data_IF_312943512251
#
_entry.id   IF_312943512251
#
_cell.length_a   1.000
_cell.length_b   1.000
_cell.length_c   1.000
_cell.angle_alpha   90.00
_cell.angle_beta   90.00
_cell.angle_gamma   90.00
#
_symmetry.space_group_name_H-M   'P 1'
#
loop_
_entity.id
_entity.type
_entity.pdbx_description
1 polymer ?
#
# COMPACT_ATOMS: atom_id res chain seq x y z
N UNK A 1 -10.37 -12.04 -2.76
CA UNK A 1 -10.97 -10.82 -2.13
C UNK A 1 -9.83 -10.13 -1.69
N UNK A 2 -9.37 -10.79 -0.43
CA UNK A 2 -7.83 -9.82 0.69
C UNK A 2 -7.60 -8.70 -0.22
N UNK A 3 -6.72 -8.97 -0.99
CA UNK A 3 -5.62 -8.34 -1.80
C UNK A 3 -5.99 -7.07 -2.66
N UNK A 4 -7.05 -7.06 -3.31
CA UNK A 4 -7.87 -6.04 -3.76
C UNK A 4 -8.59 -4.73 -3.01
N UNK A 5 -8.40 -4.97 -1.88
CA UNK A 5 -9.34 -4.25 -0.91
C UNK A 5 -7.87 -3.63 0.43
N UNK A 6 -6.32 -4.24 -0.25
CA UNK A 6 -6.07 -3.74 1.25
C UNK A 6 -4.43 -3.19 0.42
N UNK A 7 -4.52 -4.00 -1.40
CA UNK A 7 -3.02 -3.27 -1.94
C UNK A 7 -2.73 -2.35 -2.06
N UNK A 8 -3.57 -1.08 -1.53
CA UNK A 8 -3.01 0.20 -1.38
C UNK A 8 -2.32 0.62 -0.30
N UNK A 9 -2.94 -0.31 0.51
CA UNK A 9 -2.08 0.40 2.02
C UNK A 9 -0.60 -0.37 2.28
N UNK A 10 -0.70 -1.59 1.15
CA UNK A 10 0.67 -2.43 1.15
C UNK A 10 1.52 -1.73 -0.04
N UNK A 11 1.08 -1.43 -0.78
CA UNK A 11 1.72 0.06 -1.40
C UNK A 11 2.16 1.05 -0.71
N UNK A 12 1.53 1.70 0.38
CA UNK A 12 1.95 2.78 0.71
C UNK A 12 3.08 2.08 2.18
N UNK A 13 3.03 1.07 2.56
CA UNK A 13 3.78 0.75 3.41
C UNK A 13 5.31 0.41 2.99
N UNK A 14 5.09 -0.88 1.50
CA UNK A 14 6.45 -0.54 0.32
C UNK A 14 6.96 0.89 0.18
N UNK A 15 6.15 1.47 -0.03
CA UNK A 15 6.81 3.27 -0.82
C UNK A 15 7.58 3.86 0.08
N UNK A 16 6.97 3.50 2.01
CA UNK A 16 7.85 4.38 2.96
C UNK A 16 9.00 3.24 3.37
N UNK A 17 8.90 1.91 3.16
CA UNK A 17 9.80 1.67 3.80
C UNK A 17 11.19 1.26 2.42
N UNK A 18 11.16 1.24 1.14
CA UNK A 18 11.99 1.36 -0.34
C UNK A 18 12.43 2.95 -0.02
N UNK A 19 12.01 3.65 0.95
CA UNK A 19 12.31 5.24 1.17
C UNK A 19 12.02 5.75 -0.66
N UNK A 20 11.28 5.34 -1.27
CA UNK A 20 10.48 5.99 -2.51
C UNK A 20 10.94 7.57 -2.54
N UNK A 21 11.51 7.79 -3.62
CA UNK A 21 11.60 9.07 -3.74
C UNK A 21 10.58 10.17 -4.18
N UNK A 22 9.69 10.57 -3.48
CA UNK A 22 8.07 11.18 -3.46
C UNK A 22 8.40 12.33 -3.71
N UNK A 23 9.18 13.17 -4.02
CA UNK A 23 9.19 14.70 -3.68
C UNK A 23 9.37 14.73 -5.39
N UNK A 24 9.31 13.97 -6.28
CA UNK A 24 8.88 14.47 -7.89
C UNK A 24 8.16 14.28 -8.46
N UNK A 25 7.12 13.36 -7.45
CA UNK A 25 5.79 12.89 -8.10
C UNK A 25 4.81 13.77 -8.38
N UNK A 26 4.79 15.13 -7.38
CA UNK A 26 4.04 16.26 -7.88
C UNK A 26 4.75 16.82 -9.60
N UNK A 27 5.99 17.35 -9.27
CA UNK A 27 6.38 17.70 -11.07
C UNK A 27 6.03 16.69 -11.73
N UNK A 28 6.12 15.40 -11.66
CA UNK A 28 6.11 14.64 -12.83
C UNK A 28 4.55 14.56 -12.99
N UNK A 29 3.30 14.60 -12.16
CA UNK A 29 2.27 15.16 -12.50
C UNK A 29 1.96 16.22 -13.24
N UNK A 30 2.52 17.13 -12.69
CA UNK A 30 2.38 18.33 -13.52
C UNK A 30 3.25 18.84 -14.52
N UNK A 31 4.37 18.09 -15.18
CA UNK A 31 4.62 18.04 -16.30
C UNK A 31 4.37 17.54 -17.52
N UNK A 32 2.73 16.93 -16.71
CA UNK A 32 1.83 15.86 -17.98
C UNK A 32 2.23 14.95 -18.46
N UNK A 33 3.35 14.39 -17.67
CA UNK A 33 3.97 13.15 -18.38
C UNK A 33 2.98 12.00 -17.72
N UNK A 34 2.49 11.92 -16.89
CA UNK A 34 1.38 10.63 -16.15
C UNK A 34 -0.10 10.63 -16.23
N UNK A 35 -0.80 11.74 -17.04
CA UNK A 35 -1.83 12.10 -17.28
C UNK A 35 -2.29 12.22 -19.04
N UNK A 36 -3.04 11.11 -19.46
CA UNK A 36 -3.70 10.58 -20.73
C UNK A 36 -4.56 12.00 -21.16
N UNK A 37 -4.69 13.28 -21.59
CA UNK A 37 -5.94 14.20 -22.12
C UNK A 37 -5.69 15.69 -20.83
N UNK A 38 -6.11 16.68 -21.46
CA UNK A 38 -6.02 18.13 -20.96
C UNK A 38 -7.51 17.57 -19.65
N UNK A 39 -7.01 17.96 -18.72
CA UNK A 39 -7.95 17.71 -17.27
C UNK A 39 -8.46 18.97 -16.95
N UNK A 40 -9.64 19.41 -17.02
CA UNK A 40 -10.43 20.79 -16.22
C UNK A 40 -9.83 21.04 -14.61
N UNK A 41 -9.30 22.14 -14.58
CA UNK A 41 -8.85 22.47 -13.75
C UNK A 41 -9.22 21.68 -12.33
N UNK A 42 -10.89 21.60 -11.68
CA UNK A 42 -10.98 21.25 -10.62
C UNK A 42 -10.56 19.39 -10.29
N UNK A 43 -9.99 18.83 -11.62
CA UNK A 43 -9.94 17.79 -11.78
C UNK A 43 -8.70 17.40 -11.20
N UNK A 44 -7.29 18.26 -11.49
CA UNK A 44 -5.84 19.14 -11.36
C UNK A 44 -5.73 18.88 -9.92
N UNK A 45 -6.67 19.76 -9.30
CA UNK A 45 -6.96 20.08 -7.96
C UNK A 45 -7.37 18.96 -7.00
N UNK A 46 -8.34 18.32 -7.46
CA UNK A 46 -8.42 16.92 -6.68
C UNK A 46 -7.52 15.75 -6.96
N UNK A 47 -6.42 15.71 -8.02
CA UNK A 47 -5.85 15.22 -8.29
C UNK A 47 -3.92 15.19 -7.33
N UNK A 48 -4.04 16.38 -7.22
CA UNK A 48 -2.92 16.71 -6.59
C UNK A 48 -3.48 16.82 -5.27
N UNK A 49 -4.56 16.78 -4.22
CA UNK A 49 -4.68 16.95 -2.87
C UNK A 49 -4.23 15.35 -2.64
N UNK A 50 -4.77 14.22 -3.65
CA UNK A 50 -4.60 12.97 -3.59
C UNK A 50 -2.82 12.25 -2.97
N UNK A 51 -2.28 13.24 -4.14
CA UNK A 51 -0.64 13.07 -4.25
C UNK A 51 -0.46 13.48 -3.34
N UNK A 52 -0.32 14.77 -2.36
CA UNK A 52 -0.06 15.54 -0.99
C UNK A 52 -0.68 14.57 -0.11
N UNK A 53 -1.74 13.96 -0.10
CA UNK A 53 -2.39 12.87 0.91
C UNK A 53 -1.73 11.45 1.12
N UNK A 54 -1.21 10.97 -0.03
CA UNK A 54 -0.42 9.83 0.09
C UNK A 54 1.62 10.25 0.50
N UNK A 55 1.80 11.20 0.02
CA UNK A 55 3.16 11.65 0.59
C UNK A 55 3.08 11.71 1.84
N UNK A 56 2.04 12.26 2.52
CA UNK A 56 1.73 12.64 3.59
C UNK A 56 1.49 11.30 4.74
N UNK A 57 1.08 10.25 4.00
CA UNK A 57 0.95 8.64 4.83
C UNK A 57 2.59 8.24 4.95
N UNK A 58 3.33 8.21 3.80
CA UNK A 58 4.47 7.95 3.62
C UNK A 58 5.51 8.84 4.75
N UNK A 59 5.41 10.24 4.90
CA UNK A 59 6.16 10.67 5.67
C UNK A 59 5.80 10.64 6.98
N UNK A 60 4.83 10.25 7.49
CA UNK A 60 4.30 10.05 8.38
C UNK A 60 4.93 8.46 9.38
N UNK A 61 4.46 7.50 8.38
CA UNK A 61 5.99 6.42 8.36
C UNK A 61 7.05 6.49 8.52
N UNK A 62 8.20 7.17 7.89
CA UNK A 62 9.11 7.54 7.53
C UNK A 62 9.63 8.30 8.71
N UNK A 63 8.43 9.33 9.80
CA UNK A 63 8.72 9.77 10.86
C UNK A 63 8.95 8.53 12.40
N UNK A 64 7.90 7.69 11.94
CA UNK A 64 8.14 6.67 13.07
C UNK A 64 9.78 6.29 13.14
N UNK A 65 9.82 6.11 12.19
CA UNK A 65 11.50 5.51 12.05
C UNK A 65 10.80 4.09 12.34
N UNK A 66 9.92 3.29 11.24
CA UNK A 66 9.47 2.24 11.58
C UNK A 66 10.98 0.92 10.90
N UNK A 67 10.72 -0.11 11.14
CA UNK A 67 12.04 -0.75 10.64
C UNK A 67 11.58 -2.43 10.01
N UNK A 68 12.56 -2.99 9.29
CA UNK A 68 11.75 -4.03 8.67
C UNK A 68 10.69 -4.72 9.23
N UNK A 69 11.23 -4.95 10.27
CA UNK A 69 10.71 -6.18 11.28
C UNK A 69 8.89 -5.82 11.61
N UNK A 70 9.40 -4.46 12.27
CA UNK A 70 7.62 -3.66 12.22
C UNK A 70 6.78 -3.44 10.79
N UNK A 71 7.45 -2.97 9.93
CA UNK A 71 6.86 -3.05 8.57
C UNK A 71 6.29 -4.48 8.34
N UNK A 72 6.65 -5.58 8.95
CA UNK A 72 6.87 -6.88 8.17
C UNK A 72 5.29 -7.88 8.87
N UNK A 73 5.15 -7.11 9.92
CA UNK A 73 4.13 -7.12 11.07
C UNK A 73 2.89 -6.36 9.93
N UNK A 74 3.19 -5.31 10.27
CA UNK A 74 2.21 -4.28 9.91
C UNK A 74 1.21 -4.59 8.82
N UNK A 75 2.41 -5.28 7.57
CA UNK A 75 1.85 -6.00 6.32
C UNK A 75 0.81 -7.18 6.47
N UNK A 76 1.49 -7.66 7.52
CA UNK A 76 0.83 -9.54 7.83
C UNK A 76 -0.43 -9.11 8.31
N UNK A 77 -0.81 -7.80 9.54
CA UNK A 77 -1.92 -7.34 10.02
C UNK A 77 -2.72 -6.80 8.72
N UNK A 78 -2.61 -5.63 8.23
CA UNK A 78 -3.28 -5.68 6.98
C UNK A 78 -3.86 -7.17 6.16
N UNK A 79 -2.60 -7.58 5.92
CA UNK A 79 -3.24 -8.63 4.68
C UNK A 79 -3.86 -9.69 5.45
N UNK A 80 -3.82 -10.23 7.00
CA UNK A 80 -5.17 -10.87 7.03
C UNK A 80 -6.04 -10.18 7.89
N UNK A 81 -6.87 -9.13 7.21
CA UNK A 81 -8.16 -8.66 7.81
C UNK A 81 -9.65 -9.41 6.99
N UNK A 82 -10.20 -9.90 8.27
CA UNK A 82 -11.38 -10.53 7.96
C UNK A 82 -12.56 -9.65 7.12
N UNK A 83 -12.39 -8.33 6.77
CA UNK A 83 -13.43 -7.91 6.66
C UNK A 83 -13.20 -8.32 4.26
N UNK A 84 -12.39 -9.16 4.19
CA UNK A 84 -12.00 -9.60 2.74
C UNK A 84 -13.32 -10.90 2.15
N UNK A 85 -14.43 -10.26 1.49
CA UNK A 85 -15.57 -11.39 0.82
C UNK A 85 -15.00 -12.62 -0.17
N UNK A 86 -15.27 -13.35 0.88
CA UNK A 86 -15.33 -14.55 0.33
C UNK A 86 -13.76 -15.42 0.64
N UNK A 87 -13.62 -15.56 2.08
CA UNK A 87 -12.82 -15.98 2.52
C UNK A 87 -13.00 -17.42 3.56
N UNK A 88 -13.00 -18.69 3.04
CA UNK A 88 -13.23 -20.01 3.36
C UNK A 88 -12.81 -20.37 5.10
N UNK A 89 -12.54 -19.91 5.40
CA UNK A 89 -11.54 -19.55 7.29
C UNK A 89 -11.75 -18.51 7.92
N UNK A 90 -12.54 -17.91 8.02
CA UNK A 90 -12.48 -16.49 8.88
C UNK A 90 -11.70 -16.60 10.21
N UNK A 91 -11.82 -17.82 10.68
CA UNK A 91 -11.66 -17.63 12.71
C UNK A 91 -9.97 -17.92 12.17
N UNK A 92 -9.34 -18.65 10.92
CA UNK A 92 -8.15 -19.16 10.96
C UNK A 92 -7.12 -17.59 10.37
N UNK A 93 -8.07 -16.77 9.62
CA UNK A 93 -7.73 -15.27 9.37
C UNK A 93 -7.50 -14.09 10.67
N UNK A 94 -8.29 -14.36 11.73
CA UNK A 94 -8.26 -13.65 13.22
C UNK A 94 -7.49 -13.84 13.64
N UNK A 95 -7.15 -15.56 13.87
CA UNK A 95 -6.10 -15.75 14.59
C UNK A 95 -4.52 -15.75 14.34
N UNK A 96 -4.60 -15.53 12.32
CA UNK A 96 -3.42 -15.11 12.04
C UNK A 96 -3.07 -13.42 12.36
N UNK A 97 -3.73 -13.00 12.31
CA UNK A 97 -4.02 -10.83 12.71
C UNK A 97 -3.41 -11.22 14.02
N UNK A 98 -4.27 -12.15 15.09
CA UNK A 98 -3.90 -11.61 16.20
C UNK A 98 -2.27 -12.27 16.87
N UNK A 99 -2.04 -13.16 15.96
CA UNK A 99 -0.80 -13.59 16.36
C UNK A 99 0.19 -12.73 15.52
N UNK A 100 0.06 -12.13 14.52
CA UNK A 100 0.89 -10.84 14.35
C UNK A 100 0.86 -9.78 14.79
N UNK A 101 -0.07 -9.17 16.02
CA UNK A 101 -0.31 -7.84 16.39
C UNK A 101 0.28 -8.35 17.61
N UNK A 102 0.77 -9.34 18.64
CA UNK A 102 1.09 -10.16 19.41
C UNK A 102 2.51 -10.33 18.99
N UNK A 103 3.11 -10.76 17.96
CA UNK A 103 4.72 -10.21 17.39
C UNK A 103 4.91 -9.08 17.33
N UNK A 104 4.02 -7.91 16.87
CA UNK A 104 4.61 -6.73 16.77
C UNK A 104 4.73 -6.10 17.85
N UNK A 105 3.81 -6.44 19.36
CA UNK A 105 3.88 -6.00 20.24
C UNK A 105 5.17 -6.65 20.94
N UNK A 106 5.33 -7.48 21.12
CA UNK A 106 6.09 -8.39 22.16
C UNK A 106 7.63 -7.92 21.29
N UNK A 107 7.63 -7.50 20.04
CA UNK A 107 8.56 -6.25 19.42
C UNK A 107 9.04 -5.20 19.70
N UNK A 108 8.16 -4.37 19.87
CA UNK A 108 8.02 -2.90 20.04
C UNK A 108 8.21 -3.18 21.81
N UNK A 109 8.19 -4.10 22.41
CA UNK A 109 8.67 -3.90 24.06
C UNK A 109 9.59 -3.89 23.85
N UNK A 110 10.46 -5.03 23.77
CA UNK A 110 11.97 -5.98 23.52
C UNK A 110 13.10 -4.93 22.65
N UNK A 111 12.75 -4.03 21.73
CA UNK A 111 13.95 -3.53 20.36
C UNK A 111 13.18 -1.96 21.33
N UNK A 112 12.39 -1.65 21.52
CA UNK A 112 11.86 0.03 22.07
C UNK A 112 11.25 0.27 23.13
N UNK A 113 12.09 -0.58 24.41
CA UNK A 113 11.71 -0.27 25.85
C UNK A 113 11.44 1.24 26.44
N UNK A 114 12.34 1.87 25.77
CA UNK A 114 11.84 3.55 26.46
C UNK A 114 10.73 4.33 25.60
N UNK A 115 9.56 3.32 24.49
CA UNK A 115 8.97 3.82 23.57
C UNK A 115 7.85 3.10 23.93
N UNK A 116 6.94 2.54 25.17
CA UNK A 116 5.96 2.08 25.33
C UNK A 116 4.46 2.27 24.60
N UNK A 117 4.12 3.49 23.85
CA UNK A 117 3.39 4.11 23.14
C UNK A 117 3.66 3.20 21.62
N UNK A 118 4.96 2.75 21.24
CA UNK A 118 5.24 2.63 20.08
C UNK A 118 4.46 1.24 19.23
N UNK A 119 3.83 0.46 19.63
CA UNK A 119 3.36 -0.49 19.31
C UNK A 119 1.82 0.15 18.70
N UNK A 120 0.95 0.72 19.63
CA UNK A 120 -0.25 1.73 19.76
C UNK A 120 -0.14 2.97 18.50
N UNK A 121 0.64 3.57 18.42
CA UNK A 121 1.12 4.53 16.89
C UNK A 121 1.07 3.66 16.00
N UNK A 122 1.80 2.24 15.85
CA UNK A 122 1.95 1.86 14.53
C UNK A 122 0.97 1.29 14.20
N UNK A 123 -0.14 0.89 15.01
CA UNK A 123 -1.75 0.34 14.90
C UNK A 123 -2.46 1.60 14.27
N UNK A 124 -2.06 2.74 15.09
CA UNK A 124 -2.84 3.95 14.83
C UNK A 124 -2.84 3.91 12.97
N UNK A 125 -1.59 3.67 12.28
CA UNK A 125 -1.54 4.42 11.14
C UNK A 125 -2.35 3.83 10.02
N UNK A 126 -2.77 2.24 10.58
CA UNK A 126 -3.18 1.72 9.49
C UNK A 126 -4.48 1.89 9.25
N UNK A 127 -5.54 2.76 10.08
CA UNK A 127 -6.82 3.20 9.77
C UNK A 127 -6.44 4.31 8.43
N UNK A 128 -5.51 5.12 8.93
CA UNK A 128 -4.90 6.46 7.86
C UNK A 128 -4.59 5.82 6.29
N UNK A 129 -4.03 4.55 6.28
CA UNK A 129 -3.41 4.13 4.97
C UNK A 129 -4.85 4.43 4.56
N UNK A 130 -6.11 3.23 5.23
CA UNK A 130 -6.89 3.18 3.66
C UNK A 130 -7.67 4.42 3.53
N UNK A 131 -7.13 5.49 3.96
CA UNK A 131 -7.54 7.17 2.93
C UNK A 131 -6.82 7.33 1.87
N UNK A 132 -6.07 6.55 1.45
CA UNK A 132 -5.38 7.10 0.08
C UNK A 132 -5.84 6.05 -1.14
N UNK A 133 -6.14 6.95 -1.62
CA UNK A 133 -7.34 6.26 -2.91
C UNK A 133 -5.96 5.70 -3.70
N UNK A 134 -6.45 3.70 -4.41
CA UNK A 134 -6.20 3.00 -4.88
C UNK A 134 -5.75 3.70 -6.40
N UNK A 135 -6.78 4.34 -6.81
CA UNK A 135 -6.75 4.90 -8.17
C UNK A 135 -5.70 6.00 -8.51
N UNK A 136 -5.08 6.87 -7.65
CA UNK A 136 -4.15 7.45 -7.56
C UNK A 136 -2.72 6.92 -7.34
N UNK A 137 -2.46 5.76 -7.28
CA UNK A 137 -1.80 4.88 -6.73
C UNK A 137 -1.02 4.08 -7.90
N UNK A 138 -2.82 3.57 -8.77
CA UNK A 138 -2.72 3.27 -10.04
C UNK A 138 -1.61 4.38 -11.17
N UNK A 139 -2.60 5.79 -11.32
CA UNK A 139 -2.19 6.67 -11.92
C UNK A 139 -0.70 7.58 -11.79
N UNK A 140 -0.03 7.07 -10.78
CA UNK A 140 1.12 7.47 -10.43
C UNK A 140 2.15 6.81 -11.14
N UNK A 141 1.59 5.15 -10.38
CA UNK A 141 3.04 4.14 -10.43
C UNK A 141 2.88 2.97 -11.78
N UNK A 142 1.42 3.07 -11.79
CA UNK A 142 1.05 1.67 -12.77
C UNK A 142 0.68 2.11 -14.39
N UNK A 143 -0.02 3.38 -14.76
CA UNK A 143 -0.35 3.76 -15.97
C UNK A 143 0.68 3.56 -17.13
N UNK A 144 1.67 3.34 -16.85
CA UNK A 144 2.62 3.83 -17.84
C UNK A 144 3.43 2.17 -17.91
N UNK A 145 3.24 1.43 -16.95
CA UNK A 145 4.27 0.12 -16.72
C UNK A 145 2.54 -0.84 -17.36
N UNK A 146 1.81 -0.98 -16.83
CA UNK A 146 0.39 -1.55 -17.14
C UNK A 146 -0.13 -1.48 -18.21
N UNK A 147 -0.29 0.06 -18.89
CA UNK A 147 -1.00 0.75 -20.18
C UNK A 147 -2.92 0.40 -19.64
N UNK A 148 -3.22 0.13 -20.03
CA UNK A 148 -4.83 0.70 -19.87
C UNK A 148 -5.72 -0.82 -19.00
N UNK A 149 -5.13 -1.74 -18.43
CA UNK A 149 -5.51 -2.83 -17.70
C UNK A 149 -5.47 -2.24 -15.93
N UNK A 150 -6.56 -2.30 -15.15
CA UNK A 150 -6.46 -1.57 -13.76
C UNK A 150 -5.69 -2.43 -12.96
N UNK A 151 -4.49 -2.43 -12.33
CA UNK A 151 -3.80 -3.06 -11.90
C UNK A 151 -4.79 -4.23 -10.45
N UNK A 152 -5.59 -3.89 -10.03
CA UNK A 152 -6.62 -4.42 -9.36
C UNK A 152 -7.38 -5.69 -10.78
N UNK A 153 -7.10 -5.87 -11.47
CA UNK A 153 -7.55 -6.71 -12.79
C UNK A 153 -5.98 -7.66 -12.80
N UNK A 154 -4.63 -7.47 -13.08
CA UNK A 154 -3.59 -8.05 -12.93
C UNK A 154 -3.81 -8.82 -11.25
N UNK A 155 -3.90 -7.72 -10.00
CA UNK A 155 -3.91 -8.65 -9.20
C UNK A 155 -4.59 -9.57 -9.13
N UNK A 156 -6.16 -9.63 -9.37
CA UNK A 156 -7.22 -10.76 -9.55
C UNK A 156 -6.71 -11.87 -10.19
N UNK A 157 -5.93 -11.40 -11.40
CA UNK A 157 -5.49 -12.85 -12.76
C UNK A 157 -4.54 -13.17 -11.80
N UNK A 158 -3.55 -12.94 -10.84
CA UNK A 158 -2.20 -13.56 -10.46
C UNK A 158 -2.93 -14.33 -9.40
N UNK A 159 -3.93 -13.82 -8.29
CA UNK A 159 -4.55 -14.73 -7.70
C UNK A 159 -5.65 -16.08 -8.05
N UNK A 160 -5.83 -15.66 -9.26
CA UNK A 160 -6.70 -16.96 -9.77
C UNK A 160 -6.18 -17.49 -10.53
N UNK A 161 -5.20 -17.00 -11.26
CA UNK A 161 -4.07 -18.03 -12.05
C UNK A 161 -3.28 -19.29 -11.62
N UNK A 162 -2.87 -18.62 -10.03
CA UNK A 162 -1.99 -20.07 -9.04
C UNK A 162 -0.75 -19.99 -9.78
N UNK A 163 -0.49 -19.53 -11.09
CA UNK A 163 0.87 -20.28 -11.88
C UNK A 163 1.08 -18.90 -12.71
N UNK A 164 2.77 -19.24 -12.52
CA UNK A 164 3.82 -18.02 -13.15
C UNK A 164 2.99 -17.17 -14.32
N UNK A 165 3.00 -15.54 -14.07
CA UNK A 165 2.16 -14.77 -14.83
C UNK A 165 3.19 -14.49 -16.09
N UNK A 166 3.32 -15.09 -17.17
CA UNK A 166 3.77 -14.82 -18.05
C UNK A 166 3.61 -13.13 -18.98
N UNK A 167 4.45 -12.13 -18.07
CA UNK A 167 4.58 -10.91 -18.40
C UNK A 167 4.33 -10.60 -20.31
N UNK A 168 3.14 -9.87 -20.61
CA UNK A 168 3.39 -9.79 -21.88
C UNK A 168 4.44 -9.15 -22.88
N UNK A 169 5.89 -8.70 -22.14
CA UNK A 169 6.84 -8.50 -22.67
C UNK A 169 8.21 -9.09 -22.41
N UNK A 170 8.06 -10.81 -22.53
CA UNK A 170 8.65 -11.77 -21.80
C UNK A 170 8.94 -12.87 -23.15
N UNK A 171 8.54 -12.31 -24.24
CA UNK A 171 8.09 -13.03 -25.62
C UNK A 171 9.30 -12.65 -26.39
N UNK A 172 10.22 -11.26 -26.35
CA UNK A 172 10.90 -10.68 -27.12
C UNK A 172 12.42 -10.27 -27.30
N UNK A 173 13.32 -11.90 -26.58
CA UNK A 173 14.75 -11.72 -26.99
C UNK A 173 14.97 -13.04 -28.45
#
# INVERSE_FOLDING_TARGET
>A
GTLRLVWAQLFVLNASQSSMPLHMVPLLAASGLHTPLPMAADKVVTFMDHIRQFQEQVEKLKALQVDSVEYSCLKAIVLFTPDACGLSDLGHIEILQEKSQCALEEYCRTQHPNQPARFGKLLLRLPSLRTVSSRIIEQLFFVRLVGKTPIETLIRDMILSGSTFNWPYLGAV
#
